data_IF_226893490438
#
_entry.id   IF_226893490438
#
_cell.length_a   1.000
_cell.length_b   1.000
_cell.length_c   1.000
_cell.angle_alpha   90.00
_cell.angle_beta   90.00
_cell.angle_gamma   90.00
#
_symmetry.space_group_name_H-M   'P 1'
#
loop_
_entity.id
_entity.type
_entity.pdbx_description
1 polymer ?
#
# COMPACT_ATOMS: atom_id res chain seq x y z
N UNK A 1 3.98 -19.70 6.92
CA UNK A 1 3.08 -18.83 6.87
C UNK A 1 1.22 -19.16 7.51
N UNK A 2 0.64 -18.91 8.14
CA UNK A 2 -0.70 -19.12 8.21
C UNK A 2 -1.63 -19.00 7.31
N UNK A 3 -1.20 -18.18 5.85
CA UNK A 3 -1.86 -18.23 5.08
C UNK A 3 -0.74 -18.94 3.39
N UNK A 4 -1.92 -19.95 3.04
CA UNK A 4 -1.50 -20.84 2.00
C UNK A 4 -1.82 -19.94 0.72
N UNK A 5 -0.81 -19.46 -0.54
CA UNK A 5 -1.60 -19.39 -1.43
C UNK A 5 -2.32 -20.48 -2.01
N UNK A 6 -3.57 -20.23 -2.40
CA UNK A 6 -5.02 -20.62 -3.11
C UNK A 6 -4.31 -21.26 -4.31
N UNK A 7 -3.48 -22.48 -4.61
CA UNK A 7 -3.49 -23.08 -6.10
C UNK A 7 -4.59 -22.85 -6.75
N UNK A 8 -5.94 -23.40 -6.42
CA UNK A 8 -7.44 -23.04 -7.54
C UNK A 8 -7.22 -21.81 -8.29
N UNK A 9 -6.82 -20.67 -7.83
CA UNK A 9 -6.84 -19.26 -8.01
C UNK A 9 -6.01 -18.96 -9.35
N UNK A 10 -6.27 -18.92 -10.64
CA UNK A 10 -5.27 -18.39 -12.09
C UNK A 10 -4.74 -17.09 -11.41
N UNK A 11 -3.83 -16.99 -12.38
CA UNK A 11 -2.82 -15.58 -12.73
C UNK A 11 -4.13 -14.41 -12.34
N UNK A 12 -3.62 -13.24 -11.65
CA UNK A 12 -4.98 -12.01 -11.96
C UNK A 12 -5.96 -12.58 -11.12
N UNK A 13 -6.69 -13.68 -10.25
CA UNK A 13 -7.89 -14.11 -9.88
C UNK A 13 -7.51 -13.47 -7.90
N UNK A 14 -8.19 -13.19 -7.83
CA UNK A 14 -8.53 -12.93 -6.01
C UNK A 14 -9.79 -13.46 -5.70
N UNK A 15 -9.79 -13.83 -4.38
CA UNK A 15 -10.42 -14.08 -3.37
C UNK A 15 -10.60 -14.01 -1.70
N UNK A 16 -11.67 -12.93 -1.53
CA UNK A 16 -12.03 -12.94 -0.08
C UNK A 16 -10.86 -13.80 1.07
N UNK A 17 -10.57 -13.27 2.33
CA UNK A 17 -10.41 -14.05 3.34
C UNK A 17 -11.03 -15.36 3.87
N UNK A 18 -11.26 -16.14 4.11
CA UNK A 18 -11.98 -17.16 4.69
C UNK A 18 -11.53 -16.59 6.29
N UNK A 19 -12.82 -16.98 7.19
CA UNK A 19 -12.96 -16.87 8.49
C UNK A 19 -11.76 -17.40 9.27
N UNK A 20 -11.35 -18.78 9.00
CA UNK A 20 -9.81 -19.32 9.47
C UNK A 20 -8.39 -18.19 9.31
N UNK A 21 -8.74 -18.03 7.67
CA UNK A 21 -7.16 -17.40 7.78
C UNK A 21 -7.52 -15.76 8.19
N UNK A 22 -8.46 -15.60 8.55
CA UNK A 22 -8.77 -13.79 9.25
C UNK A 22 -8.42 -14.42 10.33
N UNK A 23 -8.77 -15.15 10.86
CA UNK A 23 -8.44 -15.63 12.76
C UNK A 23 -7.39 -15.64 12.74
N UNK A 24 -6.26 -16.67 11.59
CA UNK A 24 -4.92 -16.95 11.88
C UNK A 24 -4.00 -16.06 11.90
N UNK A 25 -4.35 -14.66 11.01
CA UNK A 25 -3.64 -13.56 11.11
C UNK A 25 -3.72 -12.51 12.66
N UNK A 26 -5.03 -12.35 13.02
CA UNK A 26 -5.56 -11.91 14.57
C UNK A 26 -4.92 -12.38 15.73
N UNK A 27 -4.70 -13.95 15.24
CA UNK A 27 -3.91 -14.46 17.14
C UNK A 27 -2.73 -14.14 17.11
N UNK A 28 -1.72 -14.36 15.42
CA UNK A 28 -0.15 -13.90 15.44
C UNK A 28 0.02 -12.35 15.89
N UNK A 29 -1.30 -11.27 15.68
CA UNK A 29 -1.15 -10.15 15.59
C UNK A 29 -0.67 -9.34 17.40
N UNK A 30 -1.80 -10.99 18.07
CA UNK A 30 -2.22 -10.77 19.51
C UNK A 30 -0.65 -11.03 20.35
N UNK A 31 -0.29 -12.27 20.04
CA UNK A 31 1.07 -12.52 20.33
C UNK A 31 2.41 -12.42 20.42
N UNK A 32 2.32 -11.32 18.96
CA UNK A 32 3.32 -10.15 19.05
C UNK A 32 3.37 -9.11 19.95
N UNK A 33 1.71 -8.49 20.26
CA UNK A 33 2.00 -7.21 21.25
C UNK A 33 2.40 -7.99 22.90
N UNK A 34 1.76 -9.25 23.52
CA UNK A 34 2.26 -9.68 24.38
C UNK A 34 3.95 -10.25 24.78
N UNK A 35 4.78 -9.94 23.98
CA UNK A 35 6.00 -9.85 24.30
C UNK A 35 6.41 -8.37 24.87
N UNK A 36 6.00 -7.35 25.37
CA UNK A 36 6.42 -6.10 26.17
C UNK A 36 5.77 -5.98 27.52
N UNK A 37 6.29 -6.57 28.46
CA UNK A 37 6.44 -6.45 30.11
C UNK A 37 6.59 -7.40 30.76
N UNK A 38 7.58 -7.03 31.21
CA UNK A 38 8.51 -7.62 32.29
C UNK A 38 10.34 -7.78 31.95
N UNK A 39 11.07 -6.77 32.55
CA UNK A 39 12.00 -6.97 32.91
C UNK A 39 12.82 -5.60 33.49
N UNK A 40 12.74 -5.19 34.57
CA UNK A 40 13.90 -4.25 34.70
C UNK A 40 15.00 -4.61 35.11
N UNK A 41 16.29 -4.49 34.42
CA UNK A 41 17.29 -4.90 34.64
C UNK A 41 18.22 -5.35 33.62
N UNK A 42 18.95 -4.84 32.46
CA UNK A 42 20.36 -4.91 32.36
C UNK A 42 20.58 -4.12 31.42
N UNK A 43 21.99 -3.78 31.60
CA UNK A 43 23.00 -2.81 31.00
C UNK A 43 23.32 -3.88 30.11
N UNK A 44 22.90 -3.75 28.63
CA UNK A 44 23.12 -3.95 27.98
C UNK A 44 23.37 -3.49 26.34
N UNK A 45 24.58 -2.74 26.22
CA UNK A 45 24.33 -2.20 24.03
C UNK A 45 24.17 -3.20 23.55
N UNK A 46 23.08 -3.93 23.22
CA UNK A 46 22.86 -4.95 22.19
C UNK A 46 22.82 -4.29 21.20
N UNK A 47 23.61 -4.57 19.72
CA UNK A 47 24.03 -4.30 18.61
C UNK A 47 22.63 -5.13 17.73
N UNK A 48 21.48 -3.47 17.79
CA UNK A 48 20.34 -3.64 16.92
C UNK A 48 20.53 -3.91 15.77
N UNK A 49 21.28 -5.30 15.33
CA UNK A 49 21.36 -5.80 14.07
C UNK A 49 20.03 -6.75 13.75
N UNK A 50 19.19 -6.15 12.68
CA UNK A 50 17.71 -7.11 12.78
C UNK A 50 17.93 -8.20 12.42
N UNK A 51 17.75 -9.41 12.95
CA UNK A 51 17.39 -11.10 12.15
C UNK A 51 17.71 -11.32 10.92
N UNK A 52 18.98 -11.60 10.37
CA UNK A 52 19.38 -12.00 9.80
C UNK A 52 18.15 -13.26 8.47
N UNK A 53 17.41 -12.62 7.40
CA UNK A 53 16.52 -13.86 6.67
C UNK A 53 16.96 -14.77 6.30
N UNK A 54 16.45 -15.68 6.71
CA UNK A 54 17.27 -17.04 5.77
C UNK A 54 16.14 -17.15 4.54
N UNK A 55 16.82 -16.71 3.14
CA UNK A 55 15.97 -16.77 2.35
C UNK A 55 16.09 -18.02 1.56
N UNK A 56 16.36 -19.25 2.13
CA UNK A 56 16.07 -20.88 1.51
C UNK A 56 14.98 -20.93 2.28
N UNK A 57 14.34 -20.42 2.91
CA UNK A 57 13.06 -20.69 3.49
C UNK A 57 11.81 -20.12 3.38
N UNK A 58 12.31 -19.17 2.20
CA UNK A 58 11.16 -18.17 1.89
C UNK A 58 10.60 -18.50 0.56
N UNK A 59 9.33 -18.48 0.37
CA UNK A 59 8.75 -19.35 -0.97
C UNK A 59 8.43 -17.77 -1.32
N UNK A 60 7.29 -17.02 -1.23
CA UNK A 60 7.24 -16.42 -1.72
C UNK A 60 7.10 -14.76 -0.72
N UNK A 61 6.91 -13.60 -1.55
CA UNK A 61 6.67 -12.32 -0.72
C UNK A 61 5.86 -11.81 -1.22
N UNK A 62 4.71 -10.90 -0.59
CA UNK A 62 3.89 -10.09 -0.82
C UNK A 62 4.39 -8.57 -0.30
N UNK A 63 3.90 -7.74 -1.33
CA UNK A 63 4.23 -6.18 -1.08
C UNK A 63 3.18 -5.79 -0.68
N UNK A 64 3.23 -4.60 0.15
CA UNK A 64 2.12 -3.66 0.00
C UNK A 64 3.27 -2.60 -1.03
N UNK A 65 2.14 -1.76 -1.71
CA UNK A 65 2.43 -1.26 -2.90
C UNK A 65 2.90 0.52 -2.29
N UNK A 66 2.09 1.26 -1.80
CA UNK A 66 2.23 2.87 -1.62
C UNK A 66 3.26 3.00 -0.11
N UNK A 67 4.14 3.65 -0.24
CA UNK A 67 5.02 3.70 0.54
C UNK A 67 5.73 2.47 1.11
N UNK A 68 5.78 1.24 0.16
CA UNK A 68 6.58 -0.20 0.48
C UNK A 68 7.36 0.17 -0.24
N UNK A 69 6.90 -0.40 -1.83
CA UNK A 69 7.27 -0.54 -2.86
C UNK A 69 7.74 0.97 -3.70
N UNK A 70 6.53 2.02 -3.76
CA UNK A 70 6.85 3.03 -4.33
C UNK A 70 6.73 4.76 -3.05
N UNK A 71 7.33 5.41 -3.80
CA UNK A 71 7.03 6.61 -2.78
C UNK A 71 6.13 7.29 -3.00
N UNK A 72 4.68 6.82 -2.82
CA UNK A 72 3.58 7.92 -3.15
C UNK A 72 2.76 8.39 -2.14
N UNK A 73 3.35 8.67 -1.08
CA UNK A 73 2.61 9.11 0.31
C UNK A 73 2.69 10.39 0.58
N UNK A 74 3.25 11.06 -0.71
CA UNK A 74 2.63 12.51 -0.85
C UNK A 74 1.93 12.86 -1.31
N UNK A 75 1.82 11.97 -2.75
CA UNK A 75 1.07 12.02 -3.79
C UNK A 75 -0.86 12.36 -3.72
N UNK A 76 -1.13 12.02 -2.86
CA UNK A 76 -2.25 12.34 -2.12
C UNK A 76 -2.63 13.44 -1.40
N UNK A 77 -2.24 14.33 -0.79
CA UNK A 77 -1.98 15.32 -0.13
C UNK A 77 -1.85 16.63 -1.34
N UNK A 78 -0.89 15.96 -2.56
CA UNK A 78 -0.80 16.96 -3.77
C UNK A 78 -2.16 16.77 -4.50
N UNK A 79 -2.48 15.87 -4.63
CA UNK A 79 -3.89 15.42 -5.62
C UNK A 79 -5.14 16.68 -4.81
N UNK A 80 -5.25 16.54 -3.17
CA UNK A 80 -5.99 17.55 -2.89
C UNK A 80 -5.74 18.84 -2.93
N UNK A 81 -4.67 19.27 -2.84
CA UNK A 81 -3.90 20.88 -2.98
C UNK A 81 -4.90 20.94 -4.52
N UNK A 82 -4.47 20.35 -5.36
CA UNK A 82 -4.51 20.72 -6.63
C UNK A 82 -5.88 20.55 -7.19
N UNK A 83 -6.54 19.23 -6.84
CA UNK A 83 -8.00 19.20 -7.11
C UNK A 83 -8.69 20.65 -6.55
N UNK A 84 -8.75 20.62 -5.11
CA UNK A 84 -9.07 21.83 -4.13
C UNK A 84 -8.78 23.36 -5.58
N UNK A 85 -7.60 23.66 -5.65
CA UNK A 85 -7.23 24.73 -7.01
C UNK A 85 -7.93 25.06 -8.07
N UNK A 86 -8.03 23.60 -8.68
CA UNK A 86 -8.81 23.92 -9.56
C UNK A 86 -10.60 24.12 -9.85
N UNK A 87 -10.93 24.46 -8.46
CA UNK A 87 -12.00 24.79 -8.10
C UNK A 87 -12.48 25.89 -7.30
N UNK A 88 -11.02 26.50 -7.26
CA UNK A 88 -11.08 27.72 -6.84
C UNK A 88 -10.76 27.95 -5.01
N UNK A 89 -10.26 26.82 -4.27
CA UNK A 89 -10.47 26.73 -2.66
C UNK A 89 -8.76 26.29 -2.11
N UNK A 90 -8.20 27.28 -1.52
CA UNK A 90 -7.42 26.71 -1.07
C UNK A 90 -7.50 25.36 -0.23
N UNK A 91 -6.01 24.80 -0.01
CA UNK A 91 -6.33 23.35 0.72
C UNK A 91 -5.96 23.55 2.45
N UNK A 92 -7.31 23.18 3.10
CA UNK A 92 -6.93 24.06 4.62
C UNK A 92 -5.82 23.00 5.27
N UNK A 93 -4.79 23.51 6.10
CA UNK A 93 -4.01 22.91 6.72
C UNK A 93 -4.02 21.56 7.71
N UNK A 94 -5.24 21.47 7.94
CA UNK A 94 -5.81 20.69 8.72
C UNK A 94 -6.54 19.30 8.14
N UNK A 95 -6.77 19.59 6.66
CA UNK A 95 -7.35 18.83 5.64
C UNK A 95 -6.86 16.91 5.81
N UNK A 96 -5.84 16.80 5.75
CA UNK A 96 -5.38 15.72 5.82
C UNK A 96 -5.34 14.80 7.74
N UNK A 97 -5.44 15.63 8.66
CA UNK A 97 -5.97 14.99 9.59
C UNK A 97 -7.30 14.57 10.02
N UNK A 98 -8.42 15.29 9.03
CA UNK A 98 -9.69 15.68 8.95
C UNK A 98 -10.09 14.09 8.35
N UNK A 99 -9.61 14.08 7.15
CA UNK A 99 -9.90 12.80 6.52
C UNK A 99 -9.32 11.77 6.66
N UNK A 100 -8.24 11.67 7.78
CA UNK A 100 -7.72 10.65 8.05
C UNK A 100 -8.48 9.15 8.21
N UNK A 101 -8.28 7.87 8.18
CA UNK A 101 -9.16 6.97 8.07
C UNK A 101 -10.35 7.01 7.87
N UNK A 102 -10.78 8.01 6.07
CA UNK A 102 -12.49 8.06 5.74
C UNK A 102 -11.37 7.32 4.62
N UNK A 103 -12.75 6.72 4.20
CA UNK A 103 -12.78 5.76 2.93
C UNK A 103 -12.91 6.45 2.17
N UNK A 104 -12.51 6.14 0.44
CA UNK A 104 -12.20 6.43 -0.59
C UNK A 104 -13.76 7.32 -0.90
N UNK A 105 -14.68 6.37 -0.55
CA UNK A 105 -16.26 7.34 -0.98
C UNK A 105 -16.73 8.44 0.32
N UNK A 106 -16.31 8.14 1.88
CA UNK A 106 -16.29 9.34 2.48
C UNK A 106 -15.69 10.78 2.13
N UNK A 107 -14.21 10.23 1.93
CA UNK A 107 -13.95 11.44 1.70
C UNK A 107 -14.08 11.99 0.35
N UNK A 108 -14.82 11.51 -0.22
CA UNK A 108 -15.64 12.80 -1.45
C UNK A 108 -16.53 13.17 -1.44
N UNK A 109 -17.75 12.36 -0.28
CA UNK A 109 -18.30 13.04 0.66
C UNK A 109 -18.36 14.88 1.37
N UNK A 110 -17.36 14.29 2.31
CA UNK A 110 -16.62 15.31 3.14
C UNK A 110 -16.05 16.53 1.78
N UNK A 111 -15.49 16.01 1.19
CA UNK A 111 -15.32 17.02 0.00
C UNK A 111 -16.32 18.20 -0.66
N UNK A 112 -17.23 17.32 -1.12
CA UNK A 112 -18.03 17.36 -1.72
C UNK A 112 -19.02 18.56 -0.87
N UNK A 113 -19.41 18.40 0.70
CA UNK A 113 -20.45 18.86 1.49
C UNK A 113 -19.84 20.26 2.01
N UNK A 114 -18.25 19.76 2.21
CA UNK A 114 -17.23 21.21 2.75
C UNK A 114 -16.94 22.18 1.77
N UNK A 115 -16.62 22.17 0.53
CA UNK A 115 -15.96 23.04 -0.51
C UNK A 115 -17.31 23.02 -0.90
N UNK A 116 -18.96 22.18 -1.22
CA UNK A 116 -19.66 23.03 -1.75
C UNK A 116 -19.83 22.78 -3.47
N UNK A 117 -19.22 21.29 -3.60
CA UNK A 117 -18.56 21.52 -5.07
C UNK A 117 -19.74 21.10 -6.28
N UNK A 118 -20.10 21.22 -7.30
CA UNK A 118 -21.13 21.15 -8.30
C UNK A 118 -21.55 20.02 -8.49
N UNK A 119 -20.76 18.96 -8.62
CA UNK A 119 -20.08 17.61 -9.52
C UNK A 119 -20.68 16.60 -8.45
N UNK A 120 -21.01 15.43 -8.88
CA UNK A 120 -21.37 14.40 -8.14
C UNK A 120 -20.52 13.63 -7.40
N UNK A 121 -20.22 12.89 -6.83
CA UNK A 121 -19.42 11.65 -6.33
C UNK A 121 -18.72 11.27 -6.90
N UNK A 122 -19.30 10.30 -8.07
CA UNK A 122 -18.53 9.53 -9.25
C UNK A 122 -17.91 10.41 -9.89
N UNK A 123 -17.99 11.53 -10.43
CA UNK A 123 -16.98 12.67 -10.86
C UNK A 123 -16.36 13.14 -10.02
N UNK A 124 -16.17 13.93 -8.64
CA UNK A 124 -15.07 13.89 -7.97
C UNK A 124 -14.67 12.71 -7.78
N UNK A 125 -14.29 11.22 -7.97
CA UNK A 125 -13.99 10.29 -7.53
C UNK A 125 -12.93 9.68 -8.76
N UNK A 126 -13.82 10.07 -9.85
CA UNK A 126 -12.89 9.81 -11.10
C UNK A 126 -11.70 10.41 -11.45
N UNK A 127 -12.17 12.17 -10.94
CA UNK A 127 -11.08 13.13 -11.22
C UNK A 127 -10.11 12.79 -10.45
N UNK A 128 -10.27 12.15 -9.38
CA UNK A 128 -9.10 11.59 -8.33
C UNK A 128 -8.20 10.50 -9.03
N UNK A 129 -9.11 9.58 -9.48
CA UNK A 129 -8.62 8.17 -10.20
C UNK A 129 -7.59 8.62 -10.93
N UNK A 130 -8.20 9.49 -12.26
CA UNK A 130 -7.37 10.25 -13.21
C UNK A 130 -5.90 11.05 -12.81
N UNK A 131 -6.02 11.84 -11.69
CA UNK A 131 -5.36 12.54 -10.99
C UNK A 131 -4.14 11.38 -10.54
N UNK A 132 -4.54 10.34 -9.95
CA UNK A 132 -3.76 9.68 -9.43
C UNK A 132 -2.65 8.60 -10.67
N UNK A 133 -3.70 8.39 -11.33
CA UNK A 133 -3.42 7.64 -12.38
C UNK A 133 -1.61 8.38 -13.05
N UNK A 134 -2.29 9.76 -13.75
CA UNK A 134 -0.89 10.44 -14.02
C UNK A 134 0.29 10.89 -13.16
N UNK A 135 -0.05 10.83 -11.91
CA UNK A 135 1.08 10.46 -10.81
C UNK A 135 1.98 9.54 -10.70
N UNK A 136 1.30 8.54 -11.13
CA UNK A 136 1.89 7.50 -11.05
C UNK A 136 2.51 7.38 -12.00
N UNK A 137 2.40 7.36 -13.06
CA UNK A 137 2.72 7.43 -14.11
C UNK A 137 3.92 8.40 -14.33
N UNK A 138 4.44 9.25 -13.94
CA UNK A 138 4.84 10.58 -14.55
C UNK A 138 6.12 10.94 -12.92
N UNK A 139 5.61 10.90 -11.74
CA UNK A 139 6.21 11.48 -10.74
C UNK A 139 6.42 10.42 -9.74
N UNK A 140 5.84 9.17 -9.37
CA UNK A 140 5.81 8.41 -8.26
C UNK A 140 6.92 7.65 -8.79
N UNK A 141 8.18 7.85 -7.79
CA UNK A 141 9.50 6.86 -8.02
C UNK A 141 9.42 5.45 -7.33
N UNK A 142 10.28 4.70 -7.07
CA UNK A 142 10.47 3.29 -6.36
C UNK A 142 11.30 3.87 -4.79
N UNK A 143 10.72 2.68 -4.23
CA UNK A 143 11.72 3.27 -2.70
C UNK A 143 13.00 2.90 -2.64
N UNK A 144 14.18 3.54 -2.44
CA UNK A 144 15.41 3.07 -2.17
C UNK A 144 15.54 1.50 -1.79
N UNK A 145 16.04 1.24 -2.70
CA UNK A 145 16.65 -0.52 -2.41
C UNK A 145 15.66 -1.37 -3.38
N UNK A 146 14.39 -1.00 -3.66
CA UNK A 146 13.47 -1.72 -4.01
C UNK A 146 14.17 -2.29 -5.80
N UNK A 147 14.85 -0.79 -6.56
CA UNK A 147 15.70 -1.57 -7.65
C UNK A 147 16.55 -2.72 -7.44
N UNK A 148 16.78 -2.97 -7.12
CA UNK A 148 17.96 -3.79 -6.48
C UNK A 148 17.41 -5.06 -5.83
N UNK A 149 16.13 -4.89 -4.79
CA UNK A 149 16.02 -6.18 -4.14
C UNK A 149 14.44 -7.02 -4.77
N UNK A 150 14.13 -6.36 -5.98
CA UNK A 150 13.48 -7.36 -6.54
C UNK A 150 14.10 -8.13 -7.84
N UNK A 151 15.09 -7.84 -8.03
CA UNK A 151 16.27 -9.07 -9.30
C UNK A 151 16.24 -9.55 -8.56
N UNK A 152 16.78 -9.66 -6.77
CA UNK A 152 17.65 -10.24 -5.99
C UNK A 152 16.72 -11.47 -5.20
N UNK A 153 15.06 -11.24 -5.21
CA UNK A 153 14.50 -12.13 -5.01
C UNK A 153 13.94 -13.02 -5.89
N UNK A 154 13.91 -12.33 -7.40
CA UNK A 154 13.68 -13.48 -8.55
C UNK A 154 14.98 -14.47 -8.99
N UNK A 155 16.06 -14.04 -8.25
CA UNK A 155 17.49 -14.46 -8.73
C UNK A 155 17.04 -15.74 -7.79
N UNK A 156 16.78 -15.64 -6.77
CA UNK A 156 16.65 -16.58 -5.56
C UNK A 156 15.26 -17.47 -5.87
N UNK A 157 14.54 -17.82 -7.08
CA UNK A 157 13.12 -17.91 -7.07
C UNK A 157 12.09 -18.21 -5.97
N UNK A 158 12.16 -16.87 -5.53
CA UNK A 158 11.27 -16.80 -4.57
C UNK A 158 10.36 -15.72 -5.29
N UNK A 159 8.77 -16.46 -5.22
CA UNK A 159 7.47 -15.63 -5.83
C UNK A 159 7.28 -14.24 -5.29
N UNK A 160 6.67 -13.41 -5.95
CA UNK A 160 6.43 -11.82 -5.40
C UNK A 160 4.81 -11.86 -6.13
N UNK A 161 4.19 -11.02 -4.73
CA UNK A 161 3.03 -10.66 -5.09
C UNK A 161 2.76 -9.24 -4.60
N UNK A 162 1.56 -8.55 -5.07
CA UNK A 162 1.38 -7.33 -4.50
C UNK A 162 -0.19 -7.46 -3.61
N UNK A 163 -0.19 -6.77 -3.15
CA UNK A 163 -1.46 -6.56 -1.80
C UNK A 163 -1.63 -5.39 -1.81
N UNK A 164 -2.64 -4.67 -2.16
CA UNK A 164 -3.19 -3.52 -2.08
C UNK A 164 -4.62 -3.06 -2.01
N UNK A 165 -4.72 -2.20 -1.41
CA UNK A 165 -6.45 -1.70 -1.91
C UNK A 165 -6.59 -0.60 -3.25
N UNK A 166 -5.50 -0.29 -4.06
CA UNK A 166 -5.64 -0.02 -5.38
C UNK A 166 -6.37 -0.16 -6.56
N UNK A 167 -7.16 0.62 -7.00
CA UNK A 167 -7.56 0.58 -8.26
C UNK A 167 -7.11 -0.37 -8.90
N UNK A 168 -7.03 -1.40 -9.41
CA UNK A 168 -6.09 -2.12 -10.91
C UNK A 168 -5.55 -1.10 -12.01
N UNK A 169 -5.79 -0.44 -12.74
CA UNK A 169 -5.27 0.63 -13.16
C UNK A 169 -4.84 1.71 -12.89
N UNK A 170 -4.87 1.98 -11.73
CA UNK A 170 -3.86 2.79 -10.67
C UNK A 170 -2.27 1.83 -10.69
N UNK A 171 -2.59 0.87 -9.85
CA UNK A 171 -1.68 -0.99 -10.13
C UNK A 171 -0.74 -0.19 -11.15
N UNK A 172 -1.40 -0.94 -12.19
CA UNK A 172 -1.05 -1.01 -14.17
C UNK A 172 -0.41 -0.09 -13.74
N UNK A 173 -0.64 1.46 -13.94
CA UNK A 173 -0.05 2.26 -14.21
C UNK A 173 1.34 2.86 -13.42
N UNK A 174 1.34 2.72 -11.83
CA UNK A 174 2.74 2.42 -11.87
C UNK A 174 3.72 1.49 -12.24
N UNK A 175 3.28 0.32 -12.02
CA UNK A 175 4.21 -1.00 -11.98
C UNK A 175 4.62 -1.06 -13.28
N UNK A 176 3.96 -0.43 -14.86
CA UNK A 176 4.28 -0.54 -16.22
C UNK A 176 5.55 1.27 -16.37
N UNK A 177 4.87 1.96 -15.68
CA UNK A 177 6.04 3.15 -15.70
C UNK A 177 7.19 2.85 -15.64
N UNK A 178 7.27 2.05 -14.13
CA UNK A 178 8.51 1.89 -13.46
C UNK A 178 8.83 0.68 -14.07
N UNK A 179 8.57 -0.25 -14.75
CA UNK A 179 9.02 -1.16 -15.45
C UNK A 179 9.23 -2.79 -14.41
N UNK A 180 8.12 -2.63 -13.53
CA UNK A 180 8.82 -3.78 -12.20
C UNK A 180 7.40 -4.71 -12.39
N UNK A 181 6.29 -4.58 -13.22
CA UNK A 181 5.19 -5.78 -13.62
C UNK A 181 5.66 -7.06 -13.57
N UNK A 182 6.40 -7.07 -14.60
CA UNK A 182 7.24 -8.36 -14.99
C UNK A 182 7.63 -9.03 -13.73
N UNK A 183 7.79 -8.54 -12.12
CA UNK A 183 8.06 -9.20 -11.00
C UNK A 183 7.31 -10.03 -10.35
N UNK A 184 6.05 -9.55 -10.49
CA UNK A 184 5.04 -9.74 -9.83
C UNK A 184 3.94 -10.91 -10.48
N UNK A 185 3.84 -12.27 -10.35
CA UNK A 185 2.84 -13.39 -10.67
C UNK A 185 1.53 -12.73 -10.32
N UNK A 186 1.07 -12.34 -9.05
CA UNK A 186 -0.39 -11.71 -8.35
C UNK A 186 -0.49 -10.27 -7.76
N UNK A 187 -1.19 -9.87 -8.46
CA UNK A 187 -1.49 -8.27 -8.09
C UNK A 187 -3.12 -7.89 -7.89
#
# INVERSE_FOLDING_TARGET
>A
GPLVLDEALATGEYRALTEDEIRALKERTLTSQNCVSNDENLSDTQNNTPPEINWNTVDAVLFDLDGTLVDSMWMWKAIDVEFLKRYGYDCPEDLQKVIEGMSFSETAIYFKERFQLPMTLDEIKAIWIEMSIDKYRNEVPLKPGVAEFLPFLRKKGIRMGIATSNAQDMVAAVLDSLDIRSYFGVV
#
